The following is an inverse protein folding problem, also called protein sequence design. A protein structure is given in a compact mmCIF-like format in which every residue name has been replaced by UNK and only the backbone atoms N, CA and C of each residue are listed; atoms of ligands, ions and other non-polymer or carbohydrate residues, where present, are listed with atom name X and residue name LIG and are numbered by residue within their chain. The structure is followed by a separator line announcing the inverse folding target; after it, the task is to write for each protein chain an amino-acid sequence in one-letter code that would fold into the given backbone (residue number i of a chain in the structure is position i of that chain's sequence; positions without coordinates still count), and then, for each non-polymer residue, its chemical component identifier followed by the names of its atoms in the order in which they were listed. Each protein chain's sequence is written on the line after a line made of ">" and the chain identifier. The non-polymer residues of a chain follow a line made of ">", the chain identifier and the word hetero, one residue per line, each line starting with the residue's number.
data_IF_765878454080
#
_entry.id   IF_765878454080
#
_cell.length_a   1.000
_cell.length_b   1.000
_cell.length_c   1.000
_cell.angle_alpha   90.00
_cell.angle_beta   90.00
_cell.angle_gamma   90.00
#
_symmetry.space_group_name_H-M   'P 1'
#
loop_
_entity.id
_entity.type
_entity.pdbx_description
1 polymer ?
#
# COMPACT_ATOMS: atom_id res chain seq x y z
N UNK A 1 -19.51 -5.04 -28.38
CA UNK A 1 -19.33 -4.77 -27.16
C UNK A 1 -19.32 -6.68 -26.97
N UNK A 2 -18.64 -7.67 -26.46
CA UNK A 2 -18.97 -9.32 -26.60
C UNK A 2 -19.44 -9.17 -24.76
N UNK A 3 -20.22 -9.94 -24.78
CA UNK A 3 -21.16 -10.50 -23.17
C UNK A 3 -20.71 -11.56 -22.62
N UNK A 4 -19.41 -11.19 -21.71
CA UNK A 4 -18.41 -12.56 -20.88
C UNK A 4 -19.62 -12.72 -19.39
N UNK A 5 -20.16 -14.13 -19.71
CA UNK A 5 -20.71 -14.94 -18.08
C UNK A 5 -19.27 -15.09 -17.68
N UNK A 6 -19.40 -15.00 -16.26
CA UNK A 6 -18.22 -15.74 -15.23
C UNK A 6 -18.72 -16.71 -14.59
N UNK A 7 -18.15 -17.82 -14.73
CA UNK A 7 -18.59 -18.96 -13.40
C UNK A 7 -17.94 -18.62 -12.54
N UNK A 8 -18.54 -18.05 -11.11
CA UNK A 8 -18.11 -17.86 -10.04
C UNK A 8 -17.67 -19.34 -8.99
N UNK A 9 -18.58 -20.96 -9.92
CA UNK A 9 -18.42 -21.36 -9.08
C UNK A 9 -16.76 -22.46 -9.54
N UNK A 10 -16.63 -22.00 -11.07
CA UNK A 10 -15.05 -22.52 -11.51
C UNK A 10 -13.99 -21.20 -11.28
N UNK A 11 -14.53 -20.35 -10.44
CA UNK A 11 -13.74 -19.24 -10.48
C UNK A 11 -11.88 -19.97 -9.62
N UNK A 12 -10.64 -19.98 -10.53
CA UNK A 12 -9.64 -20.69 -9.88
C UNK A 12 -8.97 -19.36 -9.66
N UNK A 13 -7.96 -20.16 -9.11
CA UNK A 13 -6.35 -18.61 -8.85
C UNK A 13 -5.06 -19.79 -9.29
N UNK A 14 -4.34 -18.94 -10.34
CA UNK A 14 -3.78 -19.62 -10.48
C UNK A 14 -2.09 -18.38 -10.77
N UNK A 15 -1.18 -18.78 -10.48
CA UNK A 15 0.19 -17.64 -10.90
C UNK A 15 0.24 -17.57 -12.71
N UNK A 16 0.36 -16.10 -13.09
CA UNK A 16 0.65 -16.39 -14.43
C UNK A 16 1.98 -16.49 -14.75
N UNK A 17 2.85 -16.84 -14.22
CA UNK A 17 4.61 -17.16 -14.27
C UNK A 17 4.46 -18.62 -14.12
N UNK A 18 3.30 -19.48 -14.29
CA UNK A 18 3.37 -20.86 -13.81
C UNK A 18 2.02 -21.50 -15.07
N UNK A 19 1.77 -20.91 -15.30
CA UNK A 19 0.25 -21.20 -16.16
C UNK A 19 0.55 -21.08 -17.48
N UNK A 20 0.00 -22.24 -18.55
CA UNK A 20 -0.22 -21.89 -20.12
C UNK A 20 -1.02 -21.40 -20.21
N UNK A 21 -1.51 -20.06 -20.01
CA UNK A 21 -2.10 -18.91 -20.42
C UNK A 21 -1.21 -18.23 -21.57
N UNK A 22 -1.67 -17.64 -22.68
CA UNK A 22 -1.35 -16.93 -23.41
C UNK A 22 -0.26 -16.22 -23.05
N UNK A 23 0.44 -16.31 -22.13
CA UNK A 23 1.64 -15.48 -21.36
C UNK A 23 2.77 -15.39 -22.49
N UNK A 24 2.95 -13.99 -22.35
CA UNK A 24 4.65 -13.63 -22.86
C UNK A 24 5.38 -13.43 -21.97
N UNK A 25 6.89 -13.72 -21.59
CA UNK A 25 7.58 -13.22 -20.24
C UNK A 25 7.93 -11.64 -21.14
N UNK A 26 8.05 -10.72 -20.33
CA UNK A 26 8.68 -9.66 -20.39
C UNK A 26 9.88 -9.15 -19.80
N UNK A 27 11.16 -8.55 -21.00
CA UNK A 27 12.11 -8.09 -19.57
C UNK A 27 11.87 -7.02 -18.82
N UNK A 28 12.18 -7.57 -17.76
CA UNK A 28 12.64 -6.40 -16.39
C UNK A 28 13.90 -5.61 -16.53
N UNK A 29 14.26 -4.31 -15.90
CA UNK A 29 15.29 -3.92 -15.95
C UNK A 29 15.87 -4.76 -14.29
N UNK A 30 17.30 -4.62 -14.71
CA UNK A 30 17.97 -5.34 -13.71
C UNK A 30 17.63 -4.61 -12.03
N UNK A 31 17.56 -5.33 -10.98
CA UNK A 31 17.73 -5.06 -9.43
C UNK A 31 18.43 -6.23 -8.74
N UNK A 32 19.80 -5.73 -8.74
CA UNK A 32 20.34 -6.46 -8.06
C UNK A 32 20.42 -8.20 -6.81
N UNK A 33 20.71 -9.08 -7.17
CA UNK A 33 19.95 -10.12 -6.17
C UNK A 33 18.87 -10.59 -5.84
N UNK A 34 17.57 -9.69 -6.89
CA UNK A 34 16.47 -9.71 -7.22
C UNK A 34 15.98 -10.14 -7.76
N UNK A 35 14.95 -11.84 -7.80
CA UNK A 35 14.10 -12.54 -9.04
C UNK A 35 12.87 -11.72 -9.18
N UNK A 36 12.70 -10.59 -10.24
CA UNK A 36 11.79 -9.92 -10.56
C UNK A 36 11.21 -10.59 -12.01
N UNK A 37 9.94 -11.26 -12.71
CA UNK A 37 9.56 -11.31 -13.19
C UNK A 37 8.24 -10.14 -14.17
N UNK A 38 8.13 -10.58 -14.94
CA UNK A 38 6.76 -9.61 -15.48
C UNK A 38 6.24 -10.30 -17.20
N UNK A 39 5.36 -10.67 -16.76
CA UNK A 39 4.70 -11.10 -17.88
C UNK A 39 3.42 -10.45 -18.41
N UNK A 40 3.35 -10.41 -19.84
CA UNK A 40 1.48 -10.02 -20.31
C UNK A 40 0.64 -11.68 -20.41
N UNK A 41 -0.53 -11.20 -20.32
CA UNK A 41 -1.98 -11.82 -20.66
C UNK A 41 -2.85 -11.26 -21.31
N UNK A 42 -3.26 -11.86 -22.77
CA UNK A 42 -4.07 -11.38 -23.60
C UNK A 42 -5.67 -11.48 -22.66
N UNK A 43 -6.72 -10.82 -23.09
CA UNK A 43 -7.99 -10.15 -23.00
C UNK A 43 -8.41 -10.99 -21.88
N UNK A 44 -7.95 -9.83 -20.48
CA UNK A 44 -8.12 -10.34 -19.20
C UNK A 44 -9.26 -9.61 -19.30
N UNK A 45 -10.29 -9.50 -18.32
CA UNK A 45 -11.65 -8.70 -18.01
C UNK A 45 -11.56 -8.68 -16.59
N UNK A 46 -11.28 -7.05 -16.86
CA UNK A 46 -11.07 -6.36 -15.25
C UNK A 46 -12.62 -5.68 -14.94
N UNK A 47 -12.68 -6.29 -13.48
CA UNK A 47 -14.27 -6.00 -12.70
C UNK A 47 -13.50 -5.37 -11.89
N UNK A 48 -14.12 -3.29 -11.73
CA UNK A 48 -12.70 -2.85 -11.22
C UNK A 48 -14.22 -2.52 -9.86
N UNK A 49 -15.61 -2.67 -9.65
CA UNK A 49 -15.90 -2.44 -8.63
C UNK A 49 -15.70 -3.72 -7.24
N UNK A 50 -15.10 -4.79 -7.85
CA UNK A 50 -14.62 -6.14 -7.08
C UNK A 50 -13.02 -5.69 -7.08
N UNK A 51 -12.77 -4.99 -7.56
CA UNK A 51 -11.00 -5.37 -8.02
C UNK A 51 -10.59 -6.46 -8.62
N UNK A 52 -11.27 -6.92 -9.04
CA UNK A 52 -11.03 -8.51 -9.65
C UNK A 52 -10.17 -8.52 -11.31
N UNK A 53 -9.24 -9.35 -11.51
CA UNK A 53 -8.83 -9.50 -13.01
C UNK A 53 -8.98 -11.34 -13.53
N UNK A 54 -9.79 -11.17 -14.36
CA UNK A 54 -10.07 -12.75 -14.52
C UNK A 54 -9.44 -13.03 -16.05
N UNK A 55 -8.50 -13.60 -16.04
CA UNK A 55 -7.80 -14.16 -17.42
C UNK A 55 -8.52 -15.06 -18.34
N UNK A 56 -8.35 -15.45 -19.64
CA UNK A 56 -9.62 -16.59 -19.97
C UNK A 56 -9.73 -17.70 -19.90
N UNK A 57 -10.89 -18.21 -19.67
CA UNK A 57 -11.21 -19.23 -18.49
C UNK A 57 -12.00 -19.17 -17.17
N UNK A 58 -12.22 -17.68 -16.85
CA UNK A 58 -12.77 -17.19 -15.59
C UNK A 58 -11.37 -17.07 -14.42
N UNK A 59 -10.48 -17.44 -14.82
CA UNK A 59 -9.13 -17.75 -14.30
C UNK A 59 -8.21 -16.50 -13.47
N UNK A 60 -8.51 -16.13 -11.67
CA UNK A 60 -7.81 -14.67 -11.21
C UNK A 60 -6.35 -15.20 -11.23
N UNK A 61 -5.09 -14.18 -12.37
CA UNK A 61 -4.41 -14.43 -11.63
C UNK A 61 -3.81 -13.64 -10.49
N UNK A 62 -2.84 -14.96 -9.67
CA UNK A 62 -2.45 -14.43 -8.61
C UNK A 62 -1.99 -13.43 -8.47
N UNK A 63 -0.90 -12.83 -9.27
CA UNK A 63 -0.28 -11.17 -9.54
C UNK A 63 -0.90 -10.54 -9.39
N UNK A 64 -2.18 -10.65 -9.44
CA UNK A 64 -3.22 -9.38 -9.36
C UNK A 64 -3.71 -9.69 -8.07
N UNK A 65 -3.53 -10.18 -6.75
CA UNK A 65 -3.72 -10.30 -5.37
C UNK A 65 -2.41 -10.40 -4.68
N UNK A 66 -2.94 -9.90 -3.80
CA UNK A 66 -1.56 -9.69 -2.58
C UNK A 66 -1.21 -10.38 -2.20
N UNK A 67 -1.67 -11.93 -1.87
CA UNK A 67 -1.79 -12.76 -0.66
C UNK A 67 -2.96 -13.90 -0.81
N UNK A 68 -2.65 -15.21 -1.25
CA UNK A 68 -3.66 -16.08 -1.92
C UNK A 68 -4.16 -16.33 -0.75
N UNK A 69 -3.92 -16.15 0.47
CA UNK A 69 -4.80 -16.09 1.71
C UNK A 69 -6.01 -15.00 2.03
N UNK A 70 -5.97 -13.89 1.12
CA UNK A 70 -6.73 -12.85 0.76
C UNK A 70 -7.68 -13.27 0.08
N UNK A 71 -7.58 -14.35 -0.81
CA UNK A 71 -8.50 -14.25 -1.41
C UNK A 71 -9.43 -15.96 -1.07
N UNK A 72 -8.67 -16.68 -0.17
CA UNK A 72 -9.26 -17.71 0.34
C UNK A 72 -10.29 -16.73 1.34
N UNK A 73 -9.52 -16.00 2.28
CA UNK A 73 -10.52 -15.53 2.96
C UNK A 73 -11.80 -14.38 2.45
N UNK A 74 -11.69 -13.69 1.56
CA UNK A 74 -12.65 -12.80 0.57
C UNK A 74 -13.57 -13.78 0.13
N UNK A 75 -13.20 -15.38 -0.41
CA UNK A 75 -14.28 -16.04 -1.02
C UNK A 75 -15.16 -16.57 0.37
N UNK A 76 -14.75 -16.74 1.22
CA UNK A 76 -15.23 -17.21 2.27
C UNK A 76 -16.65 -15.75 3.22
N UNK A 77 -15.94 -14.82 2.88
CA UNK A 77 -16.50 -13.62 3.62
C UNK A 77 -17.12 -12.07 3.00
N UNK A 78 -16.90 -12.24 1.62
CA UNK A 78 -16.78 -10.79 1.09
C UNK A 78 -17.15 -11.34 -0.07
N UNK A 79 -16.96 -11.72 -1.12
CA UNK A 79 -17.29 -12.30 -2.30
C UNK A 79 -18.31 -13.16 -2.47
N UNK A 80 -18.62 -14.46 -1.59
CA UNK A 80 -19.77 -15.09 -0.95
C UNK A 80 -21.19 -13.84 -1.87
N UNK A 81 -21.24 -12.92 -0.74
CA UNK A 81 -22.39 -12.64 -1.61
C UNK A 81 -22.37 -11.37 -2.87
N UNK A 82 -21.12 -11.35 -3.21
CA UNK A 82 -20.67 -9.95 -4.26
C UNK A 82 -20.48 -10.40 -5.44
N UNK A 83 -20.07 -12.04 -5.83
CA UNK A 83 -19.60 -13.07 -6.75
C UNK A 83 -20.76 -13.28 -7.09
N UNK A 84 -22.21 -13.30 -6.48
CA UNK A 84 -23.38 -13.69 -6.66
C UNK A 84 -23.49 -13.02 -8.17
N UNK A 85 -23.57 -11.48 -7.63
CA UNK A 85 -23.70 -10.39 -8.47
C UNK A 85 -23.25 -9.51 -10.44
N UNK A 86 -22.31 -10.70 -10.13
CA UNK A 86 -21.21 -10.80 -11.06
C UNK A 86 -21.58 -12.45 -12.30
N UNK A 87 -22.25 -13.39 -11.71
CA UNK A 87 -22.98 -14.47 -12.36
C UNK A 87 -23.20 -14.08 -13.95
N UNK A 88 -23.86 -12.79 -13.82
CA UNK A 88 -24.57 -12.50 -14.99
C UNK A 88 -23.56 -11.95 -16.37
N UNK A 89 -23.79 -11.97 -17.22
CA UNK A 89 -23.12 -11.98 -18.67
C UNK A 89 -22.29 -10.01 -18.38
N UNK A 90 -21.60 -9.87 -18.65
CA UNK A 90 -20.91 -8.25 -18.69
C UNK A 90 -20.80 -7.78 -20.42
N UNK A 91 -21.44 -6.56 -20.37
CA UNK A 91 -20.61 -5.82 -21.57
C UNK A 91 -19.68 -4.96 -20.68
N UNK A 92 -18.35 -5.50 -21.27
CA UNK A 92 -16.89 -4.70 -21.11
C UNK A 92 -16.50 -4.02 -22.04
N UNK A 93 -15.93 -2.55 -22.23
CA UNK A 93 -15.34 -1.64 -22.53
C UNK A 93 -14.19 -2.19 -22.95
N UNK A 94 -13.81 -2.65 -24.67
CA UNK A 94 -12.60 -2.58 -25.01
C UNK A 94 -11.53 -1.61 -24.34
N UNK A 95 -10.41 -1.94 -23.88
CA UNK A 95 -8.93 -0.92 -23.78
C UNK A 95 -7.89 -2.02 -24.71
N UNK A 96 -7.45 -1.34 -25.41
CA UNK A 96 -6.40 -1.70 -26.41
C UNK A 96 -4.90 -0.90 -26.15
N UNK A 97 -4.00 -2.13 -26.83
CA UNK A 97 -2.51 -1.31 -25.61
C UNK A 97 -2.17 -2.18 -24.93
N UNK A 98 -0.84 -2.17 -24.07
CA UNK A 98 -0.57 -2.47 -23.09
C UNK A 98 -1.16 -1.63 -21.63
N UNK A 99 -1.41 -2.53 -21.33
CA UNK A 99 -1.83 -1.87 -19.53
C UNK A 99 -1.65 -2.49 -18.47
N UNK A 100 -1.46 -2.24 -17.39
CA UNK A 100 -1.01 -2.50 -15.76
C UNK A 100 -2.48 -2.29 -14.95
N UNK A 101 -3.35 -2.81 -14.45
CA UNK A 101 -3.82 -3.00 -13.51
C UNK A 101 -3.28 -2.15 -12.35
N UNK A 102 -3.35 -0.94 -11.66
CA UNK A 102 -2.99 -0.86 -10.25
C UNK A 102 -4.19 -0.88 -9.34
N UNK A 103 -3.91 -1.48 -8.36
CA UNK A 103 -5.32 -1.33 -7.50
C UNK A 103 -6.06 -2.95 -7.36
N UNK A 104 -6.05 -3.32 -6.40
CA UNK A 104 -6.42 -4.45 -5.47
C UNK A 104 -7.38 -4.13 -4.65
N UNK A 105 -8.17 -5.65 -3.96
CA UNK A 105 -8.83 -4.75 -2.43
C UNK A 105 -8.21 -4.00 -1.35
N UNK A 106 -6.84 -4.20 -1.55
CA UNK A 106 -6.51 -3.27 -0.41
C UNK A 106 -5.59 -1.73 -0.74
N UNK A 107 -6.01 -1.72 -2.30
CA UNK A 107 -5.05 -0.03 -2.97
C UNK A 107 -5.49 0.71 -2.08
N UNK A 108 -6.86 1.22 -1.59
CA UNK A 108 -7.31 2.41 -0.73
C UNK A 108 -6.60 2.67 0.62
N UNK A 109 -5.84 1.44 0.98
CA UNK A 109 -4.90 1.41 1.67
C UNK A 109 -3.63 2.33 1.77
N UNK A 110 -3.83 3.70 2.43
CA UNK A 110 -2.25 3.93 2.35
C UNK A 110 -0.78 3.18 2.10
N UNK A 111 -0.88 2.32 3.06
CA UNK A 111 0.19 1.49 3.58
C UNK A 111 0.60 0.89 2.06
N UNK A 112 -0.67 -0.11 1.53
CA UNK A 112 -0.56 -1.16 0.72
C UNK A 112 -0.25 -0.63 -1.06
N UNK A 113 -0.88 0.77 -1.13
CA UNK A 113 -0.97 1.58 -2.18
C UNK A 113 0.64 1.83 -2.19
N UNK A 114 1.32 2.31 -1.43
CA UNK A 114 2.62 2.59 -1.81
C UNK A 114 3.79 1.06 -1.77
N UNK A 115 3.18 -0.24 -0.92
CA UNK A 115 4.10 -0.96 -0.64
C UNK A 115 4.05 -1.66 -1.44
N UNK A 116 2.88 -1.39 -2.53
CA UNK A 116 3.07 -2.77 -3.31
C UNK A 116 2.37 -2.65 -4.95
N UNK A 117 1.33 -1.33 -4.83
CA UNK A 117 1.14 -1.14 -6.41
C UNK A 117 2.32 0.21 -6.78
N UNK A 118 2.38 1.27 -5.90
CA UNK A 118 4.13 1.99 -6.45
C UNK A 118 5.05 1.22 -6.43
N UNK A 119 5.83 0.39 -6.01
CA UNK A 119 6.56 -0.63 -6.52
C UNK A 119 6.41 -1.18 -7.90
N UNK A 120 5.39 -1.31 -8.14
CA UNK A 120 5.30 -1.91 -9.64
C UNK A 120 5.24 -1.28 -10.53
N UNK A 121 4.34 0.01 -10.08
CA UNK A 121 5.14 0.97 -11.36
C UNK A 121 6.44 1.28 -11.38
N UNK A 122 6.91 1.78 -10.38
CA UNK A 122 8.53 2.39 -10.23
C UNK A 122 8.94 0.64 -11.05
N UNK A 123 9.19 -0.16 -10.85
CA UNK A 123 9.55 -1.36 -11.70
C UNK A 123 9.09 -1.40 -13.34
N UNK A 124 7.78 -1.01 -13.60
CA UNK A 124 7.59 -0.92 -15.04
C UNK A 124 7.93 0.31 -15.51
N UNK A 125 8.07 0.97 -14.97
CA UNK A 125 8.56 2.63 -15.89
C UNK A 125 10.55 2.51 -15.51
N UNK A 126 10.80 1.55 -15.15
CA UNK A 126 12.21 1.50 -15.47
C UNK A 126 12.41 0.38 -16.49
N UNK A 127 11.66 -0.45 -16.56
CA UNK A 127 11.64 -1.54 -17.70
C UNK A 127 11.02 -1.49 -19.01
N UNK A 128 10.93 0.47 -18.98
CA UNK A 128 10.28 1.01 -20.28
C UNK A 128 8.53 0.56 -20.31
N UNK A 129 8.19 0.33 -19.61
CA UNK A 129 6.76 0.14 -19.96
C UNK A 129 6.00 1.37 -20.15
N UNK A 130 5.33 1.71 -21.64
CA UNK A 130 4.74 2.68 -22.02
C UNK A 130 3.27 2.67 -22.52
N UNK A 131 2.64 1.73 -21.72
CA UNK A 131 1.15 1.39 -21.44
C UNK A 131 0.51 2.36 -20.42
N UNK A 132 -0.59 1.82 -20.43
CA UNK A 132 -1.56 2.77 -19.97
C UNK A 132 -1.59 2.00 -18.17
N UNK A 133 -2.01 2.55 -17.30
CA UNK A 133 -2.29 2.39 -15.34
C UNK A 133 -3.66 2.01 -15.63
N UNK A 134 -4.37 1.49 -15.38
CA UNK A 134 -5.60 1.25 -15.13
C UNK A 134 -6.29 1.18 -13.79
N UNK A 135 -7.00 2.17 -13.51
CA UNK A 135 -7.29 1.93 -11.46
C UNK A 135 -8.52 2.22 -11.62
N UNK A 136 -9.00 1.46 -10.73
CA UNK A 136 -11.31 2.22 -10.24
C UNK A 136 -10.23 3.31 -9.19
N UNK A 137 -11.78 4.13 -9.07
CA UNK A 137 -11.90 4.99 -8.45
C UNK A 137 -10.87 4.87 -6.77
N UNK A 138 -9.96 5.68 -6.76
CA UNK A 138 -8.96 5.72 -5.65
C UNK A 138 -9.09 7.23 -5.04
N UNK A 139 -8.43 6.88 -3.31
CA UNK A 139 -8.13 8.43 -3.09
C UNK A 139 -7.65 9.25 -3.82
N UNK A 140 -7.69 10.52 -3.15
CA UNK A 140 -6.77 11.24 -4.17
C UNK A 140 -5.12 10.95 -3.89
N UNK A 141 -4.67 10.87 -2.82
CA UNK A 141 -3.39 10.38 -2.86
C UNK A 141 -3.25 9.05 -3.70
N UNK A 142 -3.37 8.44 -4.49
CA UNK A 142 -3.35 7.78 -5.66
C UNK A 142 -2.94 7.89 -6.52
N UNK A 143 -3.68 9.49 -7.04
CA UNK A 143 -3.15 10.23 -8.00
C UNK A 143 -1.63 11.06 -7.98
N UNK A 144 -1.87 11.65 -6.65
CA UNK A 144 -0.94 12.77 -5.88
C UNK A 144 0.43 11.75 -6.54
N UNK A 145 0.37 10.39 -5.91
CA UNK A 145 1.58 9.68 -5.96
C UNK A 145 2.36 9.22 -7.90
N UNK A 146 1.04 8.87 -8.21
CA UNK A 146 1.39 8.76 -9.37
C UNK A 146 2.20 9.90 -10.49
N UNK A 147 1.42 11.35 -9.82
CA UNK A 147 2.24 12.45 -10.87
C UNK A 147 3.42 12.82 -10.02
N UNK A 148 3.82 12.77 -8.91
CA UNK A 148 4.98 12.76 -8.56
C UNK A 148 5.72 11.40 -9.02
N UNK A 149 5.75 10.52 -9.60
CA UNK A 149 6.21 9.50 -10.20
C UNK A 149 6.70 9.59 -11.60
N UNK A 150 6.12 11.31 -11.99
CA UNK A 150 5.95 11.84 -13.46
C UNK A 150 5.11 10.86 -14.43
N UNK A 151 4.19 9.69 -14.47
CA UNK A 151 2.79 9.22 -14.76
C UNK A 151 1.99 10.45 -15.40
N UNK A 152 2.19 10.55 -16.99
CA UNK A 152 1.44 11.09 -17.65
C UNK A 152 -0.32 11.01 -17.22
N UNK A 153 -1.20 12.04 -17.33
CA UNK A 153 -2.69 11.86 -16.91
C UNK A 153 -2.55 11.05 -17.99
N UNK A 154 -2.40 11.39 -19.23
CA UNK A 154 -3.13 10.87 -20.79
C UNK A 154 -2.81 8.76 -20.36
N UNK A 155 -2.17 8.34 -19.50
CA UNK A 155 -1.50 7.13 -19.39
C UNK A 155 -2.17 6.39 -17.93
N UNK A 156 -3.13 7.48 -17.36
CA UNK A 156 -4.12 6.81 -16.40
C UNK A 156 -5.50 6.82 -17.06
N UNK A 157 -6.03 5.33 -16.89
CA UNK A 157 -7.58 5.37 -17.02
C UNK A 157 -7.99 5.11 -16.07
N UNK A 158 -9.27 5.42 -15.61
CA UNK A 158 -10.04 5.03 -14.64
C UNK A 158 -11.18 4.66 -15.10
N UNK A 159 -11.62 3.48 -14.41
CA UNK A 159 -12.23 2.33 -14.69
C UNK A 159 -13.62 2.68 -14.16
N UNK A 160 -14.48 3.10 -15.04
CA UNK A 160 -15.93 3.13 -14.34
C UNK A 160 -16.86 2.26 -14.42
N UNK A 161 -16.71 0.88 -15.46
CA UNK A 161 -17.23 0.01 -15.47
C UNK A 161 -16.21 -1.43 -16.09
N UNK A 162 -16.64 -2.53 -16.57
CA UNK A 162 -15.99 -3.60 -16.94
C UNK A 162 -14.80 -2.82 -17.83
N UNK A 163 -14.22 -3.69 -17.79
CA UNK A 163 -12.65 -3.54 -19.13
C UNK A 163 -12.27 -4.67 -19.90
N UNK A 164 -12.30 -5.05 -20.97
CA UNK A 164 -11.46 -5.71 -21.27
C UNK A 164 -10.30 -5.56 -22.09
N UNK A 165 -8.79 -6.27 -21.38
CA UNK A 165 -7.81 -5.50 -21.08
C UNK A 165 -6.94 -6.57 -22.95
N UNK A 166 -6.73 -5.50 -23.50
CA UNK A 166 -6.31 -7.10 -24.86
C UNK A 166 -5.15 -6.86 -24.34
N UNK A 167 -4.35 -6.22 -23.12
CA UNK A 167 -2.94 -6.99 -22.99
C UNK A 167 -2.66 -6.12 -21.69
N UNK A 168 -3.07 -7.38 -20.53
CA UNK A 168 -2.68 -6.65 -19.28
C UNK A 168 -1.12 -7.12 -18.61
N UNK A 169 -0.47 -6.08 -18.32
CA UNK A 169 0.80 -7.15 -17.26
C UNK A 169 0.39 -6.81 -16.37
N UNK A 170 1.47 -8.13 -15.58
CA UNK A 170 1.29 -8.76 -14.61
C UNK A 170 3.00 -8.77 -14.13
N UNK A 171 3.23 -8.09 -12.81
CA UNK A 171 4.65 -8.26 -11.97
C UNK A 171 4.64 -9.46 -11.16
N UNK A 172 5.87 -10.15 -10.53
CA UNK A 172 5.84 -10.93 -9.51
C UNK A 172 5.21 -9.92 -8.73
N UNK A 173 4.33 -11.22 -7.76
CA UNK A 173 3.48 -10.02 -6.43
C UNK A 173 4.31 -9.79 -5.34
N UNK A 174 4.50 -8.15 -5.39
CA UNK A 174 5.07 -7.79 -3.85
C UNK A 174 4.10 -7.26 -3.12
N UNK A 175 3.99 -8.44 -2.30
CA UNK A 175 3.42 -7.84 -1.19
C UNK A 175 3.98 -7.08 0.03
N UNK A 176 3.10 -6.40 0.66
CA UNK A 176 4.10 -5.04 1.95
C UNK A 176 4.87 -5.89 3.03
N UNK A 177 4.09 -7.40 3.22
CA UNK A 177 4.95 -8.35 4.01
C UNK A 177 6.28 -9.03 3.58
N UNK A 178 6.40 -8.49 1.65
CA UNK A 178 7.81 -9.00 1.44
C UNK A 178 8.40 -8.05 0.80
N UNK A 179 8.25 -6.93 0.76
CA UNK A 179 8.70 -5.58 0.51
C UNK A 179 10.68 -5.45 0.82
N UNK A 180 10.87 -5.85 2.14
CA UNK A 180 12.20 -6.40 2.55
C UNK A 180 12.79 -7.27 2.03
N UNK A 181 12.58 -8.13 1.40
CA UNK A 181 13.14 -9.09 -0.26
C UNK A 181 13.43 -8.40 -1.01
N UNK A 182 12.93 -7.30 -1.49
CA UNK A 182 13.21 -6.35 -2.49
C UNK A 182 13.97 -4.98 -2.03
N UNK A 183 15.33 -5.14 -1.33
CA UNK A 183 15.83 -4.31 -1.42
C UNK A 183 16.46 -3.01 -2.53
N UNK A 184 16.57 -3.36 -3.45
CA UNK A 184 17.09 -2.50 -4.59
C UNK A 184 15.26 -1.95 -5.24
N UNK A 185 14.54 -2.65 -5.43
CA UNK A 185 13.35 -2.23 -5.79
C UNK A 185 12.79 -0.69 -4.43
N UNK A 186 12.70 -1.24 -3.42
CA UNK A 186 12.67 -0.09 -2.19
C UNK A 186 13.10 1.00 -2.16
N UNK A 187 14.54 1.00 -2.58
CA UNK A 187 15.37 1.82 -2.80
C UNK A 187 15.39 2.54 -4.02
N UNK A 188 14.56 2.03 -5.58
CA UNK A 188 14.59 2.62 -6.00
C UNK A 188 13.12 3.63 -6.06
N UNK A 189 12.13 2.82 -5.50
CA UNK A 189 10.76 4.03 -5.21
C UNK A 189 11.23 4.82 -4.24
N UNK A 190 11.63 4.33 -3.55
CA UNK A 190 12.08 5.96 -2.31
C UNK A 190 12.81 7.04 -2.73
N UNK A 191 13.78 6.57 -3.66
CA UNK A 191 15.06 7.44 -4.55
C UNK A 191 13.82 8.09 -5.65
N UNK A 192 13.11 7.69 -6.12
CA UNK A 192 11.98 8.20 -6.96
C UNK A 192 11.32 9.47 -6.90
N UNK A 193 10.50 9.24 -5.66
CA UNK A 193 9.86 9.77 -4.59
C UNK A 193 10.10 10.78 -3.92
N UNK A 194 11.64 10.80 -3.52
CA UNK A 194 12.44 11.82 -3.17
C UNK A 194 13.29 12.87 -3.54
N UNK A 195 13.39 12.77 -4.94
CA UNK A 195 13.77 12.74 -5.58
C UNK A 195 14.06 14.66 -5.93
N UNK A 196 12.37 15.21 -5.52
CA UNK A 196 12.52 16.82 -5.67
C UNK A 196 11.98 17.16 -4.32
N UNK A 197 12.18 16.19 -3.13
CA UNK A 197 11.48 16.70 -1.86
C UNK A 197 13.24 17.06 -0.50
N UNK A 198 12.68 18.16 -0.33
CA UNK A 198 13.22 19.10 0.77
C UNK A 198 12.82 19.22 1.86
N UNK A 199 13.20 19.12 2.95
CA UNK A 199 12.72 19.44 4.16
C UNK A 199 12.19 21.40 4.41
N UNK A 200 11.89 21.62 4.69
CA UNK A 200 10.95 23.08 5.11
C UNK A 200 12.38 23.55 6.59
N UNK A 201 12.80 24.95 6.47
CA UNK A 201 12.91 25.00 8.08
C UNK A 201 12.00 25.70 8.52
N UNK A 202 12.54 25.22 9.80
CA UNK A 202 11.38 25.05 10.69
C UNK A 202 10.27 23.74 10.78
N UNK A 203 10.40 22.72 10.09
CA UNK A 203 9.79 21.30 10.09
C UNK A 203 9.96 20.91 11.54
N UNK A 204 9.40 20.04 12.00
CA UNK A 204 9.40 19.21 13.14
C UNK A 204 10.23 17.78 13.03
N UNK A 205 11.36 18.17 13.73
CA UNK A 205 12.39 16.68 13.93
C UNK A 205 11.63 15.58 14.51
N UNK A 206 10.83 15.75 15.14
CA UNK A 206 10.35 14.73 15.85
C UNK A 206 8.54 14.92 15.69
N UNK A 207 8.14 13.30 15.44
CA UNK A 207 6.27 13.84 14.83
C UNK A 207 6.02 12.95 15.47
N UNK A 208 4.70 13.00 16.22
CA UNK A 208 3.75 12.13 16.99
C UNK A 208 2.78 11.99 15.73
N UNK A 209 2.88 11.15 14.92
CA UNK A 209 1.17 10.72 13.60
C UNK A 209 -0.25 10.78 14.67
N UNK A 210 -0.98 12.12 14.65
CA UNK A 210 -1.77 11.47 15.33
C UNK A 210 -3.11 10.53 14.45
N UNK A 211 -3.92 10.06 14.96
CA UNK A 211 -5.15 9.37 14.46
C UNK A 211 -6.81 10.10 14.82
N UNK A 212 -6.25 11.04 16.18
CA UNK A 212 -7.68 11.79 16.43
C UNK A 212 -8.43 12.55 14.99
N UNK A 213 -7.77 12.97 14.73
CA UNK A 213 -8.22 14.24 13.88
C UNK A 213 -8.35 14.05 12.33
N UNK A 214 -8.03 12.34 12.15
CA UNK A 214 -8.06 12.35 10.53
C UNK A 214 -9.32 11.45 10.45
N UNK A 215 -10.32 11.89 9.16
CA UNK A 215 -11.51 11.44 8.56
C UNK A 215 -11.16 10.17 8.39
N UNK A 216 -9.92 9.82 8.48
CA UNK A 216 -9.75 7.99 8.08
C UNK A 216 -9.53 7.27 9.96
N UNK A 217 -9.80 7.93 11.01
CA UNK A 217 -9.40 7.44 12.27
C UNK A 217 -9.81 6.14 12.57
N UNK A 218 -10.46 5.56 11.84
CA UNK A 218 -11.18 4.16 12.10
C UNK A 218 -11.22 3.94 13.30
N UNK A 219 -11.21 4.66 14.69
CA UNK A 219 -11.59 4.04 16.21
C UNK A 219 -10.24 3.99 16.54
N UNK A 220 -8.77 4.42 16.14
CA UNK A 220 -7.99 4.24 16.40
C UNK A 220 -7.22 5.68 17.40
N UNK A 221 -8.02 6.38 17.88
CA UNK A 221 -7.68 7.56 18.98
C UNK A 221 -7.24 7.12 19.93
N UNK A 222 -6.45 8.15 20.57
CA UNK A 222 -5.64 8.24 21.41
C UNK A 222 -6.85 8.49 22.61
N UNK A 223 -6.69 7.53 23.94
CA UNK A 223 -8.23 8.02 24.90
C UNK A 223 -7.68 9.11 26.28
N UNK A 224 -6.16 9.06 26.44
CA UNK A 224 -5.19 9.86 27.44
C UNK A 224 -4.55 11.09 26.72
N UNK A 225 -4.76 11.97 26.21
CA UNK A 225 -4.34 12.69 25.08
C UNK A 225 -3.56 14.11 26.41
N UNK A 226 -4.39 14.05 27.05
CA UNK A 226 -3.90 14.76 28.13
C UNK A 226 -2.96 14.23 29.18
N UNK A 227 -2.22 13.14 29.25
CA UNK A 227 -1.00 12.53 29.59
C UNK A 227 -0.06 12.66 29.00
N UNK A 228 -0.57 12.19 27.15
CA UNK A 228 0.61 12.02 26.20
C UNK A 228 1.27 13.02 26.32
N UNK A 229 0.34 13.89 25.46
CA UNK A 229 0.89 15.26 24.49
C UNK A 229 1.77 16.00 25.63
N UNK A 230 1.80 16.59 26.86
CA UNK A 230 2.55 17.16 27.62
C UNK A 230 3.90 15.93 27.86
N UNK A 231 3.72 14.75 27.60
CA UNK A 231 4.76 14.66 28.02
C UNK A 231 5.80 14.04 26.75
N UNK A 232 5.25 14.14 25.31
CA UNK A 232 5.59 14.42 23.78
C UNK A 232 6.50 15.24 23.59
N UNK A 233 5.27 16.66 24.06
CA UNK A 233 6.23 17.90 23.80
C UNK A 233 7.71 18.01 24.96
N UNK A 234 7.66 17.61 26.09
CA UNK A 234 8.90 17.69 26.57
C UNK A 234 10.13 17.30 26.06
N UNK A 235 9.67 16.06 25.20
CA UNK A 235 10.87 15.16 23.99
C UNK A 235 11.00 16.11 22.33
N UNK A 236 10.39 17.38 22.44
CA UNK A 236 10.31 18.38 21.34
C UNK A 236 9.45 17.33 20.05
N UNK A 237 8.51 16.27 20.52
CA UNK A 237 7.39 16.13 19.44
C UNK A 237 6.45 17.07 18.90
N UNK A 238 6.02 17.05 17.87
CA UNK A 238 5.12 17.67 17.68
C UNK A 238 4.05 16.56 17.22
N UNK A 239 2.41 16.84 17.55
CA UNK A 239 1.56 16.36 17.06
C UNK A 239 0.70 15.99 15.76
N UNK A 240 0.92 16.06 15.33
CA UNK A 240 0.41 15.95 13.28
C UNK A 240 -0.94 14.90 12.70
N UNK A 241 -1.67 15.41 12.55
CA UNK A 241 -2.21 14.90 11.52
C UNK A 241 -1.83 15.10 10.24
N UNK A 242 -0.94 13.73 9.67
CA UNK A 242 0.03 13.56 8.50
C UNK A 242 -1.05 13.46 7.37
N UNK A 243 -2.68 13.07 7.48
CA UNK A 243 -3.48 12.98 5.97
C UNK A 243 -3.77 14.22 5.66
N UNK A 244 -3.65 15.23 6.67
CA UNK A 244 -4.12 17.02 6.39
C UNK A 244 -3.22 17.43 5.13
N UNK A 245 -2.10 16.78 4.87
CA UNK A 245 -1.46 17.10 4.43
C UNK A 245 -1.31 16.58 2.81
N UNK A 246 -1.14 17.54 2.07
CA UNK A 246 -1.01 16.99 0.17
C UNK A 246 0.18 15.93 0.55
N UNK A 247 0.18 15.04 -0.76
CA UNK A 247 1.43 13.50 -0.30
C UNK A 247 2.56 14.27 -0.64
N UNK A 248 3.25 15.33 -1.36
CA UNK A 248 4.49 15.98 -1.15
C UNK A 248 5.32 16.71 0.04
N UNK A 249 3.95 17.11 0.39
CA UNK A 249 4.43 17.81 1.72
C UNK A 249 4.81 16.63 2.98
N UNK A 250 3.84 15.41 3.46
CA UNK A 250 3.72 14.42 3.70
C UNK A 250 4.92 13.52 3.57
N UNK A 251 5.81 13.84 2.42
CA UNK A 251 6.42 13.23 1.88
C UNK A 251 8.18 13.69 3.00
N UNK A 252 7.91 15.07 2.36
CA UNK A 252 8.78 16.01 3.11
C UNK A 252 8.91 16.30 4.58
N UNK A 253 7.66 16.31 5.69
CA UNK A 253 7.37 16.04 6.62
C UNK A 253 8.60 14.58 7.25
N UNK A 254 8.14 13.66 6.51
CA UNK A 254 8.80 12.41 6.65
C UNK A 254 10.43 12.34 6.76
N UNK A 255 10.53 12.72 5.29
CA UNK A 255 12.62 12.73 4.97
C UNK A 255 13.16 14.06 6.07
N UNK A 256 12.22 15.08 6.07
CA UNK A 256 12.94 16.02 7.68
C UNK A 256 13.20 15.46 8.81
N UNK A 257 12.13 14.38 9.40
CA UNK A 257 11.98 14.04 10.94
C UNK A 257 13.19 13.03 11.22
N UNK A 258 13.74 13.71 12.71
CA UNK A 258 14.72 12.60 13.11
C UNK A 258 14.08 11.50 13.61
N UNK A 259 12.75 11.55 14.27
CA UNK A 259 12.08 10.65 14.45
C UNK A 259 10.40 10.49 14.28
N UNK A 260 9.96 9.16 14.04
CA UNK A 260 8.30 9.49 14.22
C UNK A 260 7.84 8.36 15.29
N UNK A 261 6.48 8.64 15.98
CA UNK A 261 5.74 7.55 16.89
C UNK A 261 4.52 8.48 16.59
N UNK A 262 3.69 7.06 17.48
CA UNK A 262 2.12 7.02 17.02
C UNK A 262 1.75 5.66 17.17
N UNK A 263 0.45 5.68 17.16
CA UNK A 263 -0.33 4.31 17.31
C UNK A 263 0.19 3.89 15.68
N UNK A 264 0.23 2.56 15.57
CA UNK A 264 0.04 1.43 14.43
C UNK A 264 -0.95 1.68 13.76
N UNK A 265 -0.74 1.93 12.26
CA UNK A 265 -1.22 2.03 11.43
C UNK A 265 -0.50 2.32 10.02
N UNK A 266 -1.48 2.36 8.82
CA UNK A 266 -0.99 3.24 7.43
C UNK A 266 0.02 4.00 7.38
N UNK A 267 -0.16 4.67 7.94
CA UNK A 267 0.50 5.90 8.16
C UNK A 267 2.00 6.07 8.30
N UNK A 268 2.39 4.81 9.26
CA UNK A 268 4.08 4.39 9.29
C UNK A 268 4.54 4.04 8.26
N UNK A 269 3.60 4.24 7.15
CA UNK A 269 5.07 3.34 5.78
C UNK A 269 5.76 5.03 6.19
N UNK A 270 5.73 6.48 6.13
CA UNK A 270 6.18 7.47 5.91
C UNK A 270 7.92 7.15 6.77
N UNK A 271 7.39 6.12 7.74
CA UNK A 271 9.02 5.50 7.99
C UNK A 271 10.12 5.12 6.77
N UNK A 272 9.52 4.16 5.73
CA UNK A 272 10.07 4.53 4.62
C UNK A 272 10.81 5.12 3.99
N UNK A 273 10.37 6.69 3.94
CA UNK A 273 11.17 8.15 3.77
C UNK A 273 11.98 9.00 4.40
N UNK A 274 11.85 8.41 5.75
CA UNK A 274 12.80 8.91 6.39
C UNK A 274 14.26 8.74 6.58
N UNK A 275 15.48 9.50 6.75
CA UNK A 275 16.78 9.90 6.91
C UNK A 275 16.92 8.56 7.23
N UNK A 276 17.94 7.54 6.30
CA UNK A 276 18.72 6.08 7.18
C UNK A 276 19.01 6.32 8.85
N UNK A 277 19.06 5.40 9.62
CA UNK A 277 19.51 5.74 10.94
C UNK A 277 18.37 6.80 12.06
N UNK A 278 17.40 7.32 11.71
CA UNK A 278 16.25 7.78 12.26
C UNK A 278 16.04 6.89 12.87
N UNK A 279 14.72 7.55 14.02
CA UNK A 279 13.73 6.86 14.98
C UNK A 279 12.47 6.68 14.89
N UNK A 280 11.60 5.32 14.64
CA UNK A 280 10.73 5.07 14.85
C UNK A 280 10.22 4.35 16.06
N UNK A 281 9.33 4.86 16.88
CA UNK A 281 8.40 4.48 17.98
C UNK A 281 7.29 4.07 17.83
N UNK A 282 6.93 2.84 17.44
CA UNK A 282 5.47 2.54 17.43
C UNK A 282 4.37 1.79 18.13
N UNK A 283 3.24 2.34 18.40
CA UNK A 283 2.40 1.57 19.51
C UNK A 283 1.56 1.04 19.37
N UNK A 284 1.35 -0.03 19.70
CA UNK A 284 0.70 -1.51 19.21
C UNK A 284 -0.39 -2.07 20.07
N UNK A 285 -1.59 -2.47 19.65
CA UNK A 285 -2.12 -3.23 20.35
C UNK A 285 -1.59 -4.76 20.39
N UNK A 286 -2.01 -5.50 22.04
CA UNK A 286 -1.05 -6.32 21.67
C UNK A 286 -1.56 -7.58 21.16
N UNK A 287 -2.79 -7.31 20.71
CA UNK A 287 -3.71 -8.06 19.79
C UNK A 287 -3.59 -8.13 18.67
N UNK A 288 -2.68 -7.09 17.85
CA UNK A 288 -2.19 -6.78 16.37
C UNK A 288 -1.55 -6.23 16.46
N UNK A 289 -0.24 -6.98 16.16
CA UNK A 289 1.22 -7.21 15.89
C UNK A 289 1.68 -7.37 14.13
N UNK A 290 2.19 -6.42 13.48
CA UNK A 290 2.64 -6.14 11.97
C UNK A 290 3.79 -5.95 11.74
N UNK A 291 4.77 -6.48 11.53
CA UNK A 291 6.26 -6.46 11.26
C UNK A 291 6.70 -5.61 10.34
N UNK A 292 5.57 -5.02 9.13
CA UNK A 292 5.87 -4.69 8.06
C UNK A 292 6.84 -3.47 8.38
N UNK A 293 6.49 -2.19 9.18
CA UNK A 293 7.28 -0.98 9.63
C UNK A 293 8.56 -1.86 10.17
N UNK A 294 9.04 -2.45 11.11
CA UNK A 294 9.89 -3.06 11.42
C UNK A 294 10.95 -3.46 10.42
N UNK A 295 10.45 -4.77 9.41
CA UNK A 295 11.36 -4.53 8.30
C UNK A 295 11.60 -3.70 7.05
N UNK A 296 10.79 -2.52 6.78
CA UNK A 296 11.18 -1.11 6.47
C UNK A 296 12.28 -0.49 7.17
N UNK A 297 11.98 -0.86 9.09
CA UNK A 297 13.03 0.07 9.64
C UNK A 297 14.60 -0.55 9.56
N UNK A 298 14.45 -1.85 9.31
CA UNK A 298 15.45 -2.70 9.06
C UNK A 298 16.39 -2.38 8.16
N UNK A 299 15.91 -2.09 6.84
CA UNK A 299 16.28 -1.83 5.73
C UNK A 299 16.94 -0.49 5.46
N UNK A 300 16.16 0.60 6.34
CA UNK A 300 17.20 1.68 6.49
C UNK A 300 18.09 1.74 8.13
N UNK A 301 17.87 1.12 8.92
CA UNK A 301 18.78 0.90 9.66
C UNK A 301 18.13 2.04 10.86
N UNK A 302 16.74 1.98 10.67
CA UNK A 302 15.97 3.22 11.79
C UNK A 302 16.48 1.71 13.08
N UNK A 303 16.30 3.15 14.53
CA UNK A 303 16.40 2.71 15.73
C UNK A 303 15.16 2.09 15.77
N UNK A 304 13.89 1.13 16.02
CA UNK A 304 13.15 0.60 16.32
C UNK A 304 12.43 0.56 17.94
N UNK A 305 11.70 0.74 17.87
CA UNK A 305 11.10 0.55 19.33
C UNK A 305 9.66 0.28 19.61
N UNK A 306 9.13 -0.88 19.89
CA UNK A 306 7.50 -0.92 19.86
C UNK A 306 6.90 -0.80 21.49
N UNK A 307 5.96 0.22 21.99
CA UNK A 307 5.58 0.11 22.88
C UNK A 307 4.10 -0.53 22.62
N UNK A 308 3.61 -1.54 23.68
CA UNK A 308 2.79 -2.09 24.02
C UNK A 308 1.67 -1.17 24.42
N UNK A 309 0.36 -1.08 24.13
CA UNK A 309 -0.96 -0.41 24.89
C UNK A 309 -2.04 -1.40 25.36
N UNK A 310 -2.60 -0.51 26.49
CA UNK A 310 -3.64 -1.47 26.68
C UNK A 310 -4.96 -1.30 25.71
N UNK A 311 -6.10 -1.79 25.69
CA UNK A 311 -6.71 -2.02 24.18
C UNK A 311 -8.16 -2.05 25.08
N UNK A 312 -8.28 -0.76 24.54
CA UNK A 312 -9.83 -0.35 25.06
C UNK A 312 -10.98 -1.36 24.25
N UNK A 313 -11.31 -2.63 24.15
CA UNK A 313 -11.57 -3.34 23.15
C UNK A 313 -12.94 -2.83 22.92
N UNK A 314 -13.66 -2.55 21.74
CA UNK A 314 -14.87 -1.95 21.08
C UNK A 314 -15.47 -3.02 20.11
N UNK A 315 -14.80 -4.47 20.09
CA UNK A 315 -15.12 -5.55 19.72
C UNK A 315 -14.20 -5.99 17.84
N UNK A 316 -13.44 -5.30 17.75
CA UNK A 316 -12.29 -5.07 16.27
C UNK A 316 -11.21 -5.06 16.64
N UNK A 317 -10.13 -5.68 16.32
CA UNK A 317 -9.10 -6.21 16.66
C UNK A 317 -7.98 -4.73 15.39
N UNK A 318 -8.73 -4.35 14.77
CA UNK A 318 -7.99 -3.73 13.97
C UNK A 318 -8.23 -1.94 14.26
N UNK A 319 -9.52 -1.43 15.37
CA UNK A 319 -10.05 -0.45 15.34
C UNK A 319 -9.98 -0.25 16.88
N UNK A 320 -9.35 -0.65 17.72
CA UNK A 320 -9.48 -0.01 18.78
C UNK A 320 -8.73 1.10 19.25
N UNK A 321 -9.52 2.10 20.28
CA UNK A 321 -8.96 3.03 20.82
C UNK A 321 -7.83 2.45 21.82
N UNK A 322 -7.41 3.19 22.07
CA UNK A 322 -5.29 3.48 22.86
C UNK A 322 -5.36 3.85 23.62
N UNK A 323 -5.11 2.96 25.11
CA UNK A 323 -4.60 3.62 26.10
C UNK A 323 -2.76 3.85 26.27
N UNK A 324 -2.44 4.98 25.96
CA UNK A 324 -0.83 4.54 26.31
C UNK A 324 -0.45 4.35 27.27
N UNK A 325 0.46 4.25 28.09
CA UNK A 325 0.98 3.88 29.43
C UNK A 325 2.09 4.84 29.02
N UNK A 326 2.15 6.30 29.74
CA UNK A 326 3.06 7.09 30.01
C UNK A 326 4.30 7.11 30.12
N UNK A 327 4.50 5.94 31.20
CA UNK A 327 5.78 5.40 31.60
C UNK A 327 6.81 4.52 30.79
N UNK A 328 6.04 3.83 30.37
CA UNK A 328 6.23 2.89 28.95
C UNK A 328 6.78 3.63 27.43
N UNK A 329 6.06 4.67 27.10
CA UNK A 329 6.13 5.65 26.29
C UNK A 329 7.49 6.37 27.14
N UNK A 330 7.57 6.76 27.97
CA UNK A 330 8.79 7.87 28.13
C UNK A 330 9.81 7.33 28.52
N UNK A 331 10.04 5.70 28.69
CA UNK A 331 11.22 4.85 28.38
C UNK A 331 11.68 4.75 27.00
N UNK A 332 11.01 4.65 26.16
CA UNK A 332 11.15 4.81 24.63
C UNK A 332 11.57 5.99 23.88
N UNK A 333 11.39 7.31 24.55
CA UNK A 333 11.81 8.54 24.06
C UNK A 333 13.09 8.92 24.97
N UNK A 334 13.20 8.48 26.46
CA UNK A 334 14.48 8.83 26.48
C UNK A 334 15.55 8.05 26.18
N UNK A 335 15.71 6.71 25.04
CA UNK A 335 16.24 6.08 24.15
C UNK A 335 16.43 6.80 22.73
N UNK A 336 15.90 7.65 22.40
CA UNK A 336 16.02 8.90 21.52
C UNK A 336 17.61 9.57 21.46
N UNK A 337 17.68 9.82 22.53
CA UNK A 337 19.36 11.04 23.08
C UNK A 337 20.51 10.06 23.52
#
# INVERSE_FOLDING_TARGET
>A
MTAVGVDIEALRCASVLDTDFAARPVALAPFEGELLRATRVADVLYLPAAGLQLAPGGIAPLEAVQDPWCLDFERGRRFGGKLDAYAAPFEARELEGDCCVLGNFYSRNYFHWISEELVKVVLLERSGFDGRYVLSALPAFAHEFLALLGIAPARIVVADGPLRLRSAWYTTAITARRLHRYPGLFHALRDALLRDVAGAPGDPRRIWMDRRLGVNNAGRELLNPDEVYPLLERYGFQVLDMAAYPVARQLSLAHGAQAISGPHGAGFIHAAFMRPRSSVIECFSPLFINPGIFEISRLLRHRYQMVAYENCYDGYPHGNRLMVDPSQLELALQALD
#
